data_IF_093116922250
#
_entry.id   IF_093116922250
#
_cell.length_a   1.000
_cell.length_b   1.000
_cell.length_c   1.000
_cell.angle_alpha   90.00
_cell.angle_beta   90.00
_cell.angle_gamma   90.00
#
_symmetry.space_group_name_H-M   'P 1'
#
loop_
_entity.id
_entity.type
_entity.pdbx_description
1 polymer ?
#
# COMPACT_ATOMS: atom_id res chain seq x y z
N UNK A 1 8.84 -14.68 -19.23
CA UNK A 1 9.20 -14.36 -17.49
C UNK A 1 9.56 -13.46 -16.91
N UNK A 2 11.03 -12.63 -17.75
CA UNK A 2 11.30 -11.80 -17.51
C UNK A 2 10.17 -10.25 -17.70
N UNK A 3 9.40 -10.47 -19.03
CA UNK A 3 8.43 -9.51 -19.31
C UNK A 3 7.12 -9.65 -18.36
N UNK A 4 6.92 -10.79 -17.94
CA UNK A 4 5.49 -10.79 -16.76
C UNK A 4 6.12 -9.70 -15.34
N UNK A 5 7.57 -10.22 -14.95
CA UNK A 5 7.78 -9.76 -13.95
C UNK A 5 8.19 -7.88 -13.87
N UNK A 6 8.64 -7.59 -15.48
CA UNK A 6 8.76 -6.09 -15.84
C UNK A 6 7.06 -5.95 -15.34
N UNK A 7 5.45 -6.35 -15.54
CA UNK A 7 4.98 -6.02 -15.74
C UNK A 7 4.49 -5.83 -14.19
N UNK A 8 4.62 -6.81 -13.49
CA UNK A 8 4.58 -6.83 -11.93
C UNK A 8 5.42 -5.73 -11.63
N UNK A 9 6.38 -4.84 -11.91
CA UNK A 9 6.85 -3.62 -11.54
C UNK A 9 6.04 -2.55 -11.65
N UNK A 10 5.92 -2.32 -12.72
CA UNK A 10 4.97 -1.28 -13.46
C UNK A 10 3.85 -1.28 -12.73
N UNK A 11 3.22 -2.59 -12.27
CA UNK A 11 1.76 -2.47 -11.41
C UNK A 11 2.29 -2.17 -9.87
N UNK A 12 3.42 -2.30 -9.32
CA UNK A 12 3.89 -2.26 -8.31
C UNK A 12 4.38 -0.51 -8.22
N UNK A 13 5.20 0.23 -9.08
CA UNK A 13 4.96 1.65 -9.24
C UNK A 13 3.25 2.55 -9.35
N UNK A 14 2.70 1.95 -10.26
CA UNK A 14 1.12 2.46 -9.72
C UNK A 14 0.49 2.40 -8.71
N UNK A 15 0.51 0.99 -8.08
CA UNK A 15 0.42 0.79 -6.21
C UNK A 15 0.91 1.98 -5.81
N UNK A 16 2.04 2.03 -5.65
CA UNK A 16 3.30 3.39 -5.44
C UNK A 16 2.40 4.83 -5.51
N UNK A 17 1.87 4.94 -6.57
CA UNK A 17 1.45 6.49 -6.96
C UNK A 17 -0.16 6.61 -6.41
N UNK A 18 -0.75 5.63 -6.55
CA UNK A 18 -1.89 5.72 -5.65
C UNK A 18 -1.90 5.82 -3.85
N UNK A 19 -0.81 5.13 -3.06
CA UNK A 19 -0.90 5.17 -1.98
C UNK A 19 -0.53 6.94 -1.85
N UNK A 20 0.52 7.48 -2.80
CA UNK A 20 1.07 8.59 -2.66
C UNK A 20 -0.15 9.64 -3.00
N UNK A 21 -0.83 9.73 -3.60
CA UNK A 21 -2.08 10.42 -3.82
C UNK A 21 -3.16 10.67 -2.50
N UNK A 22 -3.09 9.16 -1.50
CA UNK A 22 -3.91 8.90 -0.67
C UNK A 22 -3.43 9.90 0.16
N UNK A 23 -1.60 9.81 0.51
CA UNK A 23 -1.31 10.23 1.91
C UNK A 23 -1.23 11.53 1.48
N UNK A 24 -1.54 12.37 0.14
CA UNK A 24 -1.38 13.96 -0.12
C UNK A 24 -2.71 14.21 0.42
N UNK A 25 -3.86 13.31 -0.01
CA UNK A 25 -5.15 13.85 0.08
C UNK A 25 -5.49 13.60 1.98
N UNK A 26 -4.75 13.10 2.63
CA UNK A 26 -5.12 12.67 3.72
C UNK A 26 -4.58 14.08 4.60
N UNK A 27 -3.38 14.47 3.93
CA UNK A 27 -2.70 15.51 4.93
C UNK A 27 -3.22 17.14 4.13
N UNK A 28 -4.02 16.71 2.93
CA UNK A 28 -4.92 18.20 2.38
C UNK A 28 -6.35 18.27 3.53
N UNK A 29 -6.99 16.79 4.16
CA UNK A 29 -7.82 16.91 4.86
C UNK A 29 -7.82 17.31 6.02
N UNK A 30 -6.80 17.38 6.82
CA UNK A 30 -6.15 17.46 8.15
C UNK A 30 -5.78 19.06 7.77
N UNK A 31 -5.29 19.55 6.86
CA UNK A 31 -4.92 21.12 6.48
C UNK A 31 -6.25 21.57 6.17
N UNK A 32 -7.30 20.74 5.98
CA UNK A 32 -9.08 21.36 5.72
C UNK A 32 -8.65 22.20 4.28
N UNK A 33 -7.66 21.72 3.42
CA UNK A 33 -7.75 22.13 2.14
C UNK A 33 -8.86 21.70 1.22
N UNK A 34 -9.09 20.57 1.48
CA UNK A 34 -10.50 19.75 0.66
C UNK A 34 -11.40 19.21 1.50
N UNK A 35 -12.74 19.07 1.30
CA UNK A 35 -13.63 18.83 2.33
C UNK A 35 -13.81 17.47 2.11
N UNK A 36 -14.64 16.81 2.95
CA UNK A 36 -15.16 15.42 2.82
C UNK A 36 -15.60 14.84 2.30
N UNK A 37 -16.42 15.04 0.92
CA UNK A 37 -17.03 14.84 0.20
C UNK A 37 -15.71 14.74 -1.03
N UNK A 38 -15.05 15.31 -1.07
CA UNK A 38 -13.74 15.67 -2.09
C UNK A 38 -12.45 14.37 -1.53
N UNK A 39 -12.23 14.41 -0.24
CA UNK A 39 -12.08 12.75 0.17
C UNK A 39 -12.57 11.76 -0.04
N UNK A 40 -13.61 11.54 0.31
CA UNK A 40 -14.33 10.60 -0.44
C UNK A 40 -14.16 10.47 -1.47
N UNK A 41 -14.20 10.87 -2.78
CA UNK A 41 -13.98 10.53 -4.36
C UNK A 41 -12.14 10.32 -4.03
N UNK A 42 -11.41 11.08 -3.30
CA UNK A 42 -10.14 10.07 -3.53
C UNK A 42 -10.09 9.04 -3.02
N UNK A 43 -10.46 8.89 -1.96
CA UNK A 43 -10.86 7.45 -1.42
C UNK A 43 -11.20 6.56 -2.15
N UNK A 44 -11.91 6.60 -2.71
CA UNK A 44 -13.25 5.91 -3.34
C UNK A 44 -11.99 5.20 -5.02
N UNK A 45 -11.67 6.43 -5.63
CA UNK A 45 -10.66 6.26 -6.53
C UNK A 45 -9.35 5.98 -6.00
N UNK A 46 -8.54 5.46 -5.31
CA UNK A 46 -7.79 5.05 -4.67
C UNK A 46 -7.81 3.33 -4.37
N UNK A 47 -9.07 3.73 -3.78
CA UNK A 47 -9.65 1.94 -3.05
C UNK A 47 -9.60 1.16 -4.78
N UNK A 48 -10.26 1.69 -5.65
CA UNK A 48 -10.66 0.97 -7.03
C UNK A 48 -9.82 0.43 -7.81
N UNK A 49 -8.57 1.72 -7.60
CA UNK A 49 -6.97 1.32 -8.10
C UNK A 49 -6.24 0.56 -7.98
N UNK A 50 -6.18 0.54 -6.06
CA UNK A 50 -5.72 -0.34 -5.21
C UNK A 50 -6.18 -1.79 -5.91
N UNK A 51 -7.53 -2.15 -5.70
CA UNK A 51 -8.13 -3.46 -5.61
C UNK A 51 -7.89 -3.74 -7.62
N UNK A 52 -7.93 -3.10 -8.48
CA UNK A 52 -7.51 -3.18 -9.95
C UNK A 52 -6.14 -3.86 -9.78
N UNK A 53 -4.88 -2.88 -9.40
CA UNK A 53 -3.39 -3.32 -9.35
C UNK A 53 -3.01 -4.32 -8.76
N UNK A 54 -3.77 -5.34 -7.53
CA UNK A 54 -3.73 -6.17 -7.04
C UNK A 54 -4.49 -7.36 -7.40
N UNK A 55 -5.22 -6.75 -8.14
CA UNK A 55 -6.05 -7.79 -9.23
C UNK A 55 -5.14 -8.24 -10.08
N UNK A 56 -4.54 -7.78 -10.70
CA UNK A 56 -3.32 -7.48 -12.07
C UNK A 56 -2.37 -7.97 -11.83
N UNK A 57 -1.65 -7.92 -10.13
CA UNK A 57 -1.01 -8.68 -9.96
C UNK A 57 -0.92 -10.24 -10.00
N UNK A 58 -2.12 -10.53 -9.11
CA UNK A 58 -2.59 -12.06 -8.88
C UNK A 58 -2.48 -12.62 -10.38
N UNK A 59 -3.09 -11.95 -11.58
CA UNK A 59 -3.00 -12.88 -12.35
C UNK A 59 -1.60 -12.97 -13.26
N UNK A 60 -1.03 -11.75 -13.47
CA UNK A 60 0.15 -11.68 -13.99
C UNK A 60 1.52 -12.72 -12.89
N UNK A 61 1.02 -12.84 -11.96
CA UNK A 61 1.84 -14.06 -10.65
C UNK A 61 1.60 -15.45 -11.23
N UNK A 62 0.40 -15.76 -11.54
CA UNK A 62 -0.41 -17.03 -12.05
C UNK A 62 0.14 -17.79 -13.31
N UNK A 63 1.20 -16.33 -14.09
CA UNK A 63 1.41 -16.77 -15.35
C UNK A 63 3.10 -16.92 -14.83
N UNK A 64 3.93 -17.03 -13.58
CA UNK A 64 4.85 -16.79 -13.51
C UNK A 64 5.59 -18.44 -12.96
N UNK A 65 6.11 -19.64 -13.58
CA UNK A 65 6.71 -20.36 -13.86
C UNK A 65 7.66 -20.98 -12.98
N UNK A 66 8.20 -19.97 -11.98
CA UNK A 66 8.88 -19.88 -10.89
C UNK A 66 7.89 -20.10 -9.61
N UNK A 67 7.87 -20.84 -9.07
CA UNK A 67 7.32 -21.07 -7.27
C UNK A 67 7.88 -20.26 -6.42
N UNK A 68 9.15 -19.90 -6.65
CA UNK A 68 9.86 -18.90 -5.47
C UNK A 68 9.06 -17.37 -5.91
N UNK A 69 9.06 -16.91 -7.55
CA UNK A 69 9.15 -15.78 -7.69
C UNK A 69 7.52 -15.19 -7.55
N UNK A 70 6.83 -16.54 -7.40
CA UNK A 70 5.33 -16.73 -7.21
C UNK A 70 5.00 -15.95 -5.71
N UNK A 71 6.03 -17.11 -4.67
CA UNK A 71 5.83 -16.92 -3.26
C UNK A 71 6.56 -15.35 -2.57
N UNK A 72 7.25 -14.80 -3.59
CA UNK A 72 7.84 -13.58 -3.25
C UNK A 72 6.99 -12.48 -3.74
N UNK A 73 5.91 -12.78 -4.92
CA UNK A 73 4.94 -11.48 -5.30
C UNK A 73 4.08 -12.04 -4.42
N UNK A 74 3.03 -12.74 -3.68
CA UNK A 74 2.35 -13.00 -2.58
C UNK A 74 2.63 -12.60 -1.28
N UNK A 75 4.06 -12.71 -1.27
CA UNK A 75 4.87 -11.52 0.09
C UNK A 75 4.39 -10.30 -0.06
N UNK A 76 5.02 -10.13 -1.24
CA UNK A 76 4.86 -8.20 -1.86
C UNK A 76 3.36 -7.94 -1.50
N UNK A 77 2.30 -8.56 -1.99
CA UNK A 77 0.65 -8.13 -1.80
C UNK A 77 0.23 -8.31 -0.43
N UNK A 78 1.18 -9.30 0.50
CA UNK A 78 0.80 -9.26 1.86
C UNK A 78 1.11 -8.00 2.77
N UNK A 79 2.30 -7.75 2.11
CA UNK A 79 3.31 -6.62 3.21
C UNK A 79 2.24 -5.28 2.88
N UNK A 80 2.08 -5.41 1.44
CA UNK A 80 1.58 -3.94 1.21
C UNK A 80 -0.13 -3.59 1.45
N UNK A 81 -0.73 -5.22 1.66
CA UNK A 81 -2.21 -5.04 2.64
C UNK A 81 -1.82 -4.57 4.12
N UNK A 82 -0.79 -5.08 4.59
CA UNK A 82 -0.57 -4.71 5.91
C UNK A 82 0.07 -2.95 6.17
N UNK A 83 0.42 -2.42 5.42
CA UNK A 83 0.89 -1.22 5.16
C UNK A 83 -0.45 -0.72 4.78
N UNK A 84 -1.21 -0.89 4.27
CA UNK A 84 -2.68 0.50 4.04
C UNK A 84 -3.70 -0.30 5.39
N UNK A 85 -3.45 -1.10 6.28
CA UNK A 85 -4.49 -1.05 6.91
C UNK A 85 -4.24 -0.73 8.34
N UNK A 86 -2.69 -0.62 8.14
CA UNK A 86 -1.91 -0.04 9.45
C UNK A 86 -1.83 1.44 9.03
N UNK A 87 -2.04 2.58 7.84
CA UNK A 87 -2.13 3.32 7.68
C UNK A 87 -3.92 4.03 7.97
N UNK A 88 -4.78 3.38 7.13
CA UNK A 88 -6.11 2.91 7.61
C UNK A 88 -6.24 3.51 9.15
N UNK A 89 -5.71 2.80 10.28
CA UNK A 89 -5.26 2.42 10.98
C UNK A 89 -5.24 3.43 12.14
N UNK A 90 -4.13 4.28 11.67
CA UNK A 90 -3.88 5.74 12.04
C UNK A 90 -4.96 6.72 11.85
N UNK A 91 -5.55 7.03 10.61
CA UNK A 91 -6.56 7.64 10.26
C UNK A 91 -7.28 7.30 11.07
N UNK A 92 -8.10 5.94 11.83
CA UNK A 92 -9.14 5.80 12.34
C UNK A 92 -8.51 6.59 13.74
N UNK A 93 -7.74 6.45 14.14
CA UNK A 93 -7.38 6.75 15.52
C UNK A 93 -7.04 9.03 15.60
N UNK A 94 -6.88 9.42 14.06
CA UNK A 94 -6.78 10.75 14.08
C UNK A 94 -7.94 11.15 14.66
N UNK A 95 -9.31 10.57 14.31
CA UNK A 95 -10.57 11.08 14.26
C UNK A 95 -10.80 11.53 16.18
N UNK A 96 -11.50 12.98 16.30
CA UNK A 96 -11.59 13.18 17.29
C UNK A 96 -12.22 12.15 18.37
N UNK A 97 -11.99 11.26 18.81
CA UNK A 97 -12.52 11.11 19.88
C UNK A 97 -12.44 11.34 21.54
N UNK A 98 -13.50 11.57 21.97
CA UNK A 98 -13.20 12.78 23.75
C UNK A 98 -12.66 12.28 24.34
N UNK A 99 -11.88 10.84 24.51
CA UNK A 99 -11.65 10.46 25.95
C UNK A 99 -9.92 9.44 25.98
N UNK A 100 -9.94 9.50 24.66
CA UNK A 100 -7.94 8.80 24.71
C UNK A 100 -7.30 9.28 23.81
N UNK A 101 -6.34 9.63 24.63
CA UNK A 101 -4.59 9.91 23.77
C UNK A 101 -4.07 8.22 23.64
N UNK A 102 -4.62 8.55 21.78
CA UNK A 102 -3.76 7.29 21.00
C UNK A 102 -2.25 7.63 20.83
N UNK A 103 -1.54 8.81 20.80
CA UNK A 103 -0.44 9.22 20.17
C UNK A 103 0.70 8.29 20.45
N UNK A 104 0.72 6.97 21.54
CA UNK A 104 1.97 6.05 21.54
C UNK A 104 1.38 4.96 20.76
N UNK A 105 -0.05 4.53 20.11
CA UNK A 105 -0.40 3.39 19.61
C UNK A 105 -0.43 4.19 17.74
N UNK A 106 -0.49 5.42 17.85
CA UNK A 106 -0.32 6.10 16.15
C UNK A 106 1.65 5.96 16.03
N UNK A 107 2.21 6.20 17.08
CA UNK A 107 3.70 6.17 16.84
C UNK A 107 4.23 4.95 17.06
N UNK A 108 3.57 3.98 17.57
CA UNK A 108 4.00 1.90 16.74
C UNK A 108 3.40 1.81 15.78
N UNK A 109 2.29 2.65 15.14
CA UNK A 109 1.80 1.78 14.20
C UNK A 109 2.71 2.65 12.78
N UNK A 110 3.28 3.81 13.04
CA UNK A 110 4.21 4.14 12.49
C UNK A 110 5.84 3.66 12.32
N UNK A 111 5.94 3.21 13.28
CA UNK A 111 7.39 2.18 13.08
C UNK A 111 7.17 0.74 12.37
N UNK A 112 5.78 0.03 12.55
CA UNK A 112 5.56 -0.95 11.81
C UNK A 112 5.28 -0.36 10.69
N UNK A 113 4.76 0.55 9.47
CA UNK A 113 4.63 0.73 8.35
C UNK A 113 6.16 1.14 7.81
N UNK A 114 7.00 1.83 8.68
CA UNK A 114 8.49 1.76 8.32
C UNK A 114 8.93 0.69 7.99
N UNK A 115 9.18 -0.40 8.93
CA UNK A 115 9.53 -1.77 8.97
C UNK A 115 9.33 -2.80 8.11
N UNK A 116 7.75 -2.13 7.44
CA UNK A 116 6.78 -2.85 5.86
C UNK A 116 7.59 -2.21 4.92
N UNK A 117 7.78 -1.16 5.02
CA UNK A 117 7.96 -0.16 3.98
C UNK A 117 9.89 -0.77 3.00
N UNK A 118 10.53 -1.47 4.58
CA UNK A 118 11.80 -1.85 4.36
C UNK A 118 11.82 -3.16 3.62
N UNK A 119 10.96 -4.36 4.51
CA UNK A 119 10.59 -5.26 3.83
C UNK A 119 9.41 -5.29 2.70
N UNK A 120 9.15 -4.72 2.85
CA UNK A 120 8.41 -4.38 0.47
C UNK A 120 9.76 -4.09 -0.48
N UNK A 121 10.66 -3.22 0.37
CA UNK A 121 11.99 -3.26 -0.86
C UNK A 121 13.03 -4.22 -0.89
N UNK A 122 13.17 -4.67 0.14
CA UNK A 122 14.02 -6.42 0.35
C UNK A 122 13.12 -7.08 -0.45
N UNK A 123 12.16 -7.51 -0.30
CA UNK A 123 11.40 -8.31 -1.19
C UNK A 123 11.36 -8.31 -2.80
N UNK A 124 10.90 -6.69 -3.18
CA UNK A 124 11.45 -6.28 -4.40
C UNK A 124 12.72 -6.92 -4.99
N UNK A 125 14.01 -6.44 -3.86
CA UNK A 125 15.30 -6.94 -4.29
C UNK A 125 15.07 -8.37 -4.77
N UNK A 126 14.60 -8.97 -3.25
CA UNK A 126 14.71 -10.25 -3.78
C UNK A 126 14.12 -10.88 -5.37
N UNK A 127 12.61 -10.48 -5.89
CA UNK A 127 12.52 -10.43 -6.93
C UNK A 127 13.14 -10.49 -8.22
N UNK A 128 14.07 -9.09 -8.31
CA UNK A 128 15.08 -8.73 -9.04
C UNK A 128 16.23 -9.46 -9.02
N UNK A 129 16.64 -10.15 -8.19
CA UNK A 129 17.89 -10.96 -7.95
C UNK A 129 17.69 -12.32 -8.52
N UNK A 130 16.46 -12.66 -8.60
CA UNK A 130 15.53 -14.30 -9.23
C UNK A 130 15.36 -14.11 -10.84
N UNK A 131 15.80 -12.71 -11.35
CA UNK A 131 15.78 -12.77 -13.18
C UNK A 131 17.15 -12.89 -13.76
#
# INVERSE_FOLDING_TARGET
MEETVQKIFKAQDTRTQLYKEFEEALKANHEKTIGLEQMGIVVQLVTEGLNEVSLDIRKLQASLSSPQLQSYVDQLQGLEQSKLQKTIKIEQLSLPSNIKDHSSETEQLKEEINALILKINDTIQSIKDEL
#
